data_IF_240292686996
#
_entry.id   IF_240292686996
#
_cell.length_a   1.000
_cell.length_b   1.000
_cell.length_c   1.000
_cell.angle_alpha   90.00
_cell.angle_beta   90.00
_cell.angle_gamma   90.00
#
_symmetry.space_group_name_H-M   'P 1'
#
loop_
_entity.id
_entity.type
_entity.pdbx_description
1 polymer ?
#
# COMPACT_ATOMS: atom_id res chain seq x y z
N UNK A 1 -6.88 -3.12 -13.94
CA UNK A 1 -7.48 -2.93 -13.13
C UNK A 1 -6.98 -1.58 -13.00
N UNK A 2 -6.29 -0.65 -12.34
CA UNK A 2 -6.25 1.12 -12.52
C UNK A 2 -7.30 1.68 -13.34
N UNK A 3 -6.73 1.37 -14.65
CA UNK A 3 -7.35 1.92 -15.99
C UNK A 3 -8.56 2.06 -16.25
N UNK A 4 -9.43 0.71 -16.01
CA UNK A 4 -10.78 0.18 -16.04
C UNK A 4 -11.36 0.96 -14.82
N UNK A 5 -11.21 0.68 -13.59
CA UNK A 5 -11.78 1.93 -12.66
C UNK A 5 -11.57 3.06 -12.77
N UNK A 6 -10.47 3.94 -13.50
CA UNK A 6 -10.38 4.93 -13.70
C UNK A 6 -11.07 5.40 -14.83
N UNK A 7 -11.90 4.54 -15.93
CA UNK A 7 -12.48 4.53 -16.76
C UNK A 7 -14.19 4.09 -16.20
N UNK A 8 -14.52 4.20 -14.90
CA UNK A 8 -15.68 4.01 -14.46
C UNK A 8 -16.49 2.36 -14.94
N UNK A 9 -15.47 1.73 -15.38
CA UNK A 9 -15.69 0.23 -15.13
C UNK A 9 -16.47 -0.40 -14.21
N UNK A 10 -16.12 0.05 -13.23
CA UNK A 10 -16.19 -0.26 -11.84
C UNK A 10 -16.34 -2.30 -11.60
N UNK A 11 -15.39 -2.65 -12.25
CA UNK A 11 -14.92 -4.17 -12.03
C UNK A 11 -14.93 -5.22 -10.99
N UNK A 12 -15.24 -5.84 -11.14
CA UNK A 12 -15.33 -6.94 -9.46
C UNK A 12 -13.91 -6.89 -9.38
N UNK A 13 -13.08 -6.79 -8.73
CA UNK A 13 -11.51 -7.44 -8.73
C UNK A 13 -10.79 -8.10 -7.65
N UNK A 14 -10.36 -9.48 -7.83
CA UNK A 14 -10.04 -9.86 -6.94
C UNK A 14 -8.51 -9.05 -6.14
N UNK A 15 -7.89 -10.21 -5.15
CA UNK A 15 -7.00 -9.28 -4.37
C UNK A 15 -5.60 -9.35 -5.44
N UNK A 16 -5.80 -10.69 -6.00
CA UNK A 16 -4.38 -10.94 -7.08
C UNK A 16 -4.57 -9.81 -8.04
N UNK A 17 -5.87 -9.65 -8.83
CA UNK A 17 -5.86 -8.67 -10.14
C UNK A 17 -5.33 -7.16 -9.40
N UNK A 18 -5.45 -6.61 -8.12
CA UNK A 18 -4.98 -5.42 -7.61
C UNK A 18 -3.84 -5.15 -7.66
N UNK A 19 -3.01 -6.38 -6.92
CA UNK A 19 -1.53 -6.24 -6.25
C UNK A 19 -0.98 -7.25 -6.74
N UNK A 20 0.47 -6.88 -7.14
CA UNK A 20 1.32 -7.69 -7.44
C UNK A 20 2.36 -8.04 -6.14
N UNK A 21 2.89 -8.97 -5.75
CA UNK A 21 4.41 -8.63 -4.87
C UNK A 21 5.24 -9.07 -5.53
N UNK A 22 6.35 -7.88 -5.16
CA UNK A 22 7.62 -8.29 -5.53
C UNK A 22 8.76 -8.56 -4.73
N UNK A 23 9.53 -9.42 -4.43
CA UNK A 23 10.93 -9.57 -3.04
C UNK A 23 11.87 -9.64 -4.17
N UNK A 24 12.98 -9.09 -2.85
CA UNK A 24 14.20 -9.02 -3.56
C UNK A 24 14.88 -9.68 -2.52
N UNK A 25 15.67 -10.89 -2.74
CA UNK A 25 16.36 -11.34 -1.50
C UNK A 25 17.84 -11.68 -1.76
N UNK A 26 18.49 -11.55 -0.66
CA UNK A 26 20.07 -11.87 -0.94
C UNK A 26 20.21 -13.67 -0.21
N UNK A 27 20.62 -14.02 -0.83
CA UNK A 27 20.44 -15.66 -0.29
C UNK A 27 21.75 -15.77 0.53
N UNK A 28 21.77 -16.44 1.64
CA UNK A 28 22.84 -16.99 1.97
C UNK A 28 23.82 -18.11 1.03
N UNK A 29 24.90 -18.62 1.47
CA UNK A 29 26.04 -19.00 0.95
C UNK A 29 25.41 -20.55 0.70
N UNK A 30 25.42 -20.92 -0.38
CA UNK A 30 25.34 -22.60 -0.64
C UNK A 30 23.59 -22.38 -0.57
N UNK A 31 23.15 -21.73 -0.19
CA UNK A 31 21.06 -21.82 -0.82
C UNK A 31 20.54 -22.12 -1.87
N UNK A 32 19.27 -23.14 -1.49
CA UNK A 32 18.80 -23.66 -2.92
C UNK A 32 17.88 -22.26 -2.85
N UNK A 33 18.17 -22.15 -4.20
CA UNK A 33 17.65 -20.74 -4.80
C UNK A 33 15.28 -21.44 -4.98
N UNK A 34 15.97 -22.45 -5.47
CA UNK A 34 14.54 -22.98 -6.39
C UNK A 34 13.47 -23.15 -5.20
N UNK A 35 14.19 -24.26 -3.85
CA UNK A 35 13.55 -23.83 -2.68
C UNK A 35 12.74 -23.13 -1.75
N UNK A 36 13.58 -21.90 -1.77
CA UNK A 36 13.61 -20.22 -1.24
C UNK A 36 12.11 -19.44 -2.09
N UNK A 37 12.40 -19.89 -3.53
CA UNK A 37 11.44 -19.01 -4.73
C UNK A 37 9.87 -19.91 -4.17
N UNK A 38 10.03 -21.28 -4.03
CA UNK A 38 8.58 -22.19 -4.20
C UNK A 38 8.20 -21.80 -2.71
N UNK A 39 9.19 -21.87 -1.32
CA UNK A 39 8.73 -21.64 -0.26
C UNK A 39 7.92 -20.33 -0.02
N UNK A 40 8.63 -19.20 -0.90
CA UNK A 40 8.23 -17.87 -0.95
C UNK A 40 6.94 -17.82 -1.58
N UNK A 41 6.69 -18.20 -3.12
CA UNK A 41 5.42 -18.06 -3.69
C UNK A 41 4.14 -19.04 -2.99
N UNK A 42 4.29 -19.69 -2.28
CA UNK A 42 3.32 -20.84 -2.03
C UNK A 42 3.09 -20.36 -0.13
N UNK A 43 3.53 -19.08 0.32
CA UNK A 43 3.32 -19.25 1.61
C UNK A 43 1.99 -18.78 2.12
N UNK A 44 0.91 -19.12 2.99
CA UNK A 44 -0.44 -18.70 3.57
C UNK A 44 -0.57 -17.08 3.60
N UNK A 45 -1.31 -16.57 3.39
CA UNK A 45 -2.04 -15.04 3.53
C UNK A 45 -0.52 -14.03 3.63
N UNK A 46 0.18 -14.38 2.72
CA UNK A 46 1.47 -13.47 2.10
C UNK A 46 1.64 -13.76 1.10
N UNK A 47 1.80 -14.72 -0.12
CA UNK A 47 2.01 -14.61 -1.22
C UNK A 47 1.42 -15.27 -1.89
N UNK A 48 0.62 -16.60 -1.18
CA UNK A 48 -0.26 -17.54 -2.24
C UNK A 48 -1.14 -17.30 -3.14
N UNK A 49 -1.96 -15.99 -2.40
CA UNK A 49 -2.94 -15.48 -3.16
C UNK A 49 -3.02 -14.51 -4.50
N UNK A 50 -1.21 -14.03 -4.41
CA UNK A 50 -0.66 -13.00 -5.11
C UNK A 50 0.30 -13.26 -6.59
N UNK A 51 0.04 -12.52 -7.50
CA UNK A 51 1.35 -12.94 -8.36
C UNK A 51 2.63 -12.50 -7.44
N UNK A 52 3.75 -13.40 -7.72
CA UNK A 52 4.47 -12.70 -6.41
C UNK A 52 6.08 -12.98 -7.69
N UNK A 53 6.76 -12.31 -7.99
CA UNK A 53 8.08 -12.07 -7.98
C UNK A 53 9.37 -12.48 -7.10
N UNK A 54 10.09 -13.84 -7.42
CA UNK A 54 11.47 -13.24 -6.68
C UNK A 54 12.56 -13.10 -7.53
N UNK A 55 13.48 -11.85 -6.53
CA UNK A 55 14.70 -11.83 -7.69
C UNK A 55 15.73 -12.20 -6.69
N UNK A 56 16.67 -12.58 -6.72
CA UNK A 56 17.93 -12.97 -6.35
C UNK A 56 18.65 -12.04 -6.53
N UNK A 57 19.25 -11.10 -5.62
CA UNK A 57 20.21 -9.89 -5.57
C UNK A 57 21.68 -10.35 -4.65
N UNK A 58 22.88 -9.50 -5.36
CA UNK A 58 23.62 -9.12 -3.93
C UNK A 58 23.29 -8.23 -3.06
N UNK A 59 24.00 -8.49 -1.31
CA UNK A 59 23.73 -7.58 -0.61
C UNK A 59 24.08 -5.79 -0.93
N UNK A 60 25.07 -5.77 -1.97
CA UNK A 60 25.23 -4.34 -2.16
C UNK A 60 24.30 -3.68 -2.87
N UNK A 61 23.82 -4.17 -4.17
CA UNK A 61 22.46 -3.71 -4.67
C UNK A 61 21.33 -3.90 -3.72
N UNK A 62 20.84 -4.49 -2.70
CA UNK A 62 20.44 -4.37 -1.81
C UNK A 62 20.30 -2.90 -0.65
N UNK A 63 21.27 -3.50 -0.51
CA UNK A 63 21.55 -1.87 -0.07
C UNK A 63 21.97 -0.40 -0.50
N UNK A 64 22.17 -0.56 -1.66
CA UNK A 64 21.90 0.55 -2.65
C UNK A 64 20.44 1.20 -2.85
N UNK A 65 20.16 -0.27 -3.54
CA UNK A 65 18.48 0.35 -4.24
C UNK A 65 17.33 0.26 -3.45
N UNK A 66 17.29 -0.56 -2.29
CA UNK A 66 16.37 -1.50 -1.58
C UNK A 66 16.09 -0.98 0.26
N UNK A 67 16.71 0.18 0.78
CA UNK A 67 17.21 0.56 1.99
C UNK A 67 15.82 1.30 2.24
N UNK A 68 14.85 2.30 1.24
CA UNK A 68 14.28 3.24 1.12
C UNK A 68 12.72 2.52 2.17
N UNK A 69 11.77 3.31 2.57
CA UNK A 69 10.46 3.15 3.26
C UNK A 69 9.12 3.85 2.39
N UNK A 70 9.77 3.72 0.93
CA UNK A 70 8.85 4.39 -0.03
C UNK A 70 6.98 3.58 0.05
N UNK A 71 6.44 4.45 0.14
CA UNK A 71 4.73 3.92 -0.03
C UNK A 71 3.73 4.74 -0.71
N UNK A 72 2.85 4.11 -1.33
CA UNK A 72 1.84 5.07 -1.99
C UNK A 72 0.64 4.32 -1.68
N UNK A 73 -0.26 4.78 -2.77
CA UNK A 73 -1.78 4.56 -3.23
C UNK A 73 -2.69 5.30 -3.89
N UNK A 74 -3.96 4.71 -4.14
CA UNK A 74 -5.11 5.49 -4.48
C UNK A 74 -6.22 5.14 -3.69
N UNK A 75 -6.88 5.89 -3.96
CA UNK A 75 -8.30 5.97 -3.30
C UNK A 75 -9.02 6.22 -4.58
N UNK A 76 -9.90 5.87 -5.11
CA UNK A 76 -10.72 6.14 -6.34
C UNK A 76 -12.33 5.72 -6.20
N UNK A 77 -13.06 7.17 -6.16
CA UNK A 77 -14.41 6.61 -6.32
C UNK A 77 -14.78 6.97 -8.30
N UNK A 78 -15.65 5.83 -8.55
CA UNK A 78 -16.37 6.46 -9.62
C UNK A 78 -18.18 6.59 -8.84
N UNK A 79 -18.89 6.66 -9.89
CA UNK A 79 -20.26 7.09 -9.61
C UNK A 79 -20.62 7.76 -10.87
N UNK A 80 -22.00 7.61 -11.42
CA UNK A 80 -22.80 8.32 -12.21
C UNK A 80 -24.12 8.68 -11.57
N UNK A 81 -24.33 9.92 -12.33
CA UNK A 81 -25.78 10.67 -11.72
C UNK A 81 -26.49 10.22 -13.20
N UNK A 82 -27.79 11.06 -12.72
CA UNK A 82 -29.01 10.59 -14.15
C UNK A 82 -28.36 9.22 -14.48
N UNK A 83 -28.53 8.80 -15.77
CA UNK A 83 -28.82 7.75 -16.82
C UNK A 83 -27.18 7.69 -16.95
N UNK A 84 -26.68 8.87 -17.19
CA UNK A 84 -25.17 8.22 -17.88
C UNK A 84 -23.88 9.48 -17.77
N UNK A 85 -24.60 10.15 -16.77
CA UNK A 85 -23.24 11.03 -15.97
C UNK A 85 -22.29 10.66 -15.31
N UNK A 86 -21.06 9.84 -15.44
CA UNK A 86 -19.85 9.83 -15.02
C UNK A 86 -18.92 10.93 -14.10
N UNK A 87 -18.66 10.58 -13.55
CA UNK A 87 -17.92 11.19 -12.27
C UNK A 87 -16.97 10.46 -11.54
N UNK A 88 -16.02 10.93 -10.98
CA UNK A 88 -14.40 10.35 -10.41
C UNK A 88 -14.08 11.40 -9.82
N UNK A 89 -13.80 10.64 -8.56
CA UNK A 89 -12.81 11.53 -7.35
C UNK A 89 -11.69 10.31 -6.98
N UNK A 90 -10.26 11.06 -6.63
CA UNK A 90 -9.06 10.24 -6.96
C UNK A 90 -8.45 10.77 -5.85
N UNK A 91 -8.21 10.52 -5.00
CA UNK A 91 -7.20 10.85 -3.81
C UNK A 91 -5.72 9.67 -3.52
N UNK A 92 -4.64 10.43 -4.28
CA UNK A 92 -3.21 9.80 -4.47
C UNK A 92 -2.21 10.04 -3.45
N UNK A 93 -0.76 9.02 -2.78
CA UNK A 93 -0.02 9.24 -2.04
C UNK A 93 1.11 8.57 -2.88
N UNK A 94 2.21 9.78 -3.23
CA UNK A 94 3.67 8.97 -3.47
C UNK A 94 4.23 9.41 -2.64
N UNK A 95 4.87 8.66 -1.68
CA UNK A 95 5.92 8.64 -0.60
C UNK A 95 7.03 8.13 -0.68
N UNK A 96 7.94 8.99 -0.32
CA UNK A 96 9.88 8.45 -0.28
C UNK A 96 10.50 8.31 0.83
N UNK A 97 9.64 8.31 2.18
CA UNK A 97 8.87 8.00 3.17
C UNK A 97 8.04 7.88 4.09
N UNK A 98 7.34 6.37 3.69
CA UNK A 98 5.74 6.24 4.81
C UNK A 98 6.14 7.23 6.09
N UNK A 99 6.88 6.33 7.03
CA UNK A 99 7.01 6.58 8.48
C UNK A 99 7.32 8.06 8.79
N UNK A 100 7.89 8.79 8.02
CA UNK A 100 7.64 10.22 8.24
C UNK A 100 6.29 11.00 7.49
N UNK A 101 5.94 10.56 6.33
CA UNK A 101 4.67 11.00 6.14
C UNK A 101 3.38 10.52 6.93
N UNK A 102 4.00 9.53 7.93
CA UNK A 102 2.53 9.23 9.02
C UNK A 102 3.25 10.09 10.51
N UNK A 103 4.01 10.11 11.06
CA UNK A 103 4.52 10.89 11.75
C UNK A 103 3.79 12.33 11.40
N UNK A 104 3.90 13.43 10.48
CA UNK A 104 3.49 14.12 10.32
C UNK A 104 2.31 14.34 10.22
N UNK A 105 1.02 13.25 9.78
CA UNK A 105 -0.01 12.86 10.07
C UNK A 105 -0.20 13.16 11.34
N UNK A 106 0.42 12.12 12.09
CA UNK A 106 0.33 12.27 13.82
C UNK A 106 0.62 13.56 14.42
N UNK A 107 1.41 14.20 14.21
CA UNK A 107 1.50 15.68 14.69
C UNK A 107 0.29 16.52 14.40
N UNK A 108 -0.36 16.54 13.32
CA UNK A 108 -0.82 17.13 12.94
C UNK A 108 -2.34 17.41 14.01
N UNK A 109 -2.97 15.85 13.65
CA UNK A 109 -3.93 15.15 14.84
C UNK A 109 -3.83 15.56 16.39
N UNK A 110 -2.49 15.46 16.51
CA UNK A 110 -1.83 15.82 18.00
C UNK A 110 -2.81 17.56 18.15
N UNK A 111 -2.11 18.23 17.40
CA UNK A 111 -2.70 19.84 17.29
C UNK A 111 -4.37 19.43 17.78
N UNK A 112 -4.87 18.81 16.94
CA UNK A 112 -6.32 18.90 16.76
C UNK A 112 -7.14 18.02 18.31
N UNK A 113 -6.28 17.35 18.84
CA UNK A 113 -6.57 16.31 20.26
C UNK A 113 -6.27 17.65 21.15
N UNK A 114 -5.02 18.07 21.31
CA UNK A 114 -5.10 19.19 22.12
C UNK A 114 -5.89 20.45 22.19
N UNK A 115 -6.84 20.59 20.73
CA UNK A 115 -7.62 22.04 21.17
C UNK A 115 -9.00 21.54 21.37
N UNK A 116 -9.58 19.98 20.96
CA UNK A 116 -10.84 19.23 21.72
C UNK A 116 -10.13 19.00 22.86
N UNK A 117 -9.14 18.77 23.91
CA UNK A 117 -9.17 18.31 25.22
C UNK A 117 -9.28 20.17 26.10
N UNK A 118 -8.86 21.42 25.13
CA UNK A 118 -9.32 22.52 25.81
C UNK A 118 -10.69 22.82 25.95
N UNK A 119 -11.56 22.24 24.46
CA UNK A 119 -13.08 22.34 24.76
C UNK A 119 -13.58 21.67 25.83
N UNK A 120 -13.45 20.88 26.45
CA UNK A 120 -13.71 19.81 27.51
C UNK A 120 -14.11 18.92 26.58
N UNK A 121 -13.57 18.02 26.00
CA UNK A 121 -13.95 17.09 25.17
C UNK A 121 -13.49 15.58 25.61
N UNK A 122 -13.44 14.71 26.16
CA UNK A 122 -13.09 13.61 26.36
C UNK A 122 -13.74 12.29 25.66
N UNK A 123 -12.53 11.33 25.34
CA UNK A 123 -13.13 10.14 24.48
C UNK A 123 -12.10 9.67 23.39
N UNK A 124 -12.59 8.58 22.95
CA UNK A 124 -11.47 7.86 21.64
C UNK A 124 -12.38 8.90 20.53
N UNK A 125 -11.26 9.17 19.80
CA UNK A 125 -12.28 9.64 18.38
C UNK A 125 -11.34 8.95 17.39
N UNK A 126 -11.89 9.02 16.47
CA UNK A 126 -11.25 8.68 14.65
C UNK A 126 -10.85 9.70 13.83
N UNK A 127 -10.44 9.61 12.86
CA UNK A 127 -10.32 10.96 11.85
C UNK A 127 -11.24 11.27 11.41
N UNK A 128 -12.71 10.60 11.20
CA UNK A 128 -13.58 11.16 10.72
C UNK A 128 -14.31 11.90 11.67
N UNK A 129 -13.78 12.04 12.95
CA UNK A 129 -14.62 13.18 14.58
C UNK A 129 -14.04 14.14 14.31
#
# INVERSE_FOLDING_TARGET
AMESVRAGECPDLSDREKHKRICYIVPKKEADLSFIENKIKNMPNYFSDYDTTVNFINEEDFKANHKGMPHGGFVIRTGVTGESTKHRVEFNLKLDSNPEFTANVLLAYSRAVYRLAKEGQTGARTVLD
#
